data_IF_229715581049
#
_entry.id   IF_229715581049
#
_cell.length_a   1.000
_cell.length_b   1.000
_cell.length_c   1.000
_cell.angle_alpha   90.00
_cell.angle_beta   90.00
_cell.angle_gamma   90.00
#
_symmetry.space_group_name_H-M   'P 1'
#
loop_
_entity.id
_entity.type
_entity.pdbx_description
1 polymer ?
#
# COMPACT_ATOMS: atom_id res chain seq x y z
N UNK A 1 -13.49 -2.58 16.88
CA UNK A 1 -12.52 -1.77 15.75
C UNK A 1 -12.88 -0.04 15.61
N UNK A 2 -11.72 0.50 16.08
CA UNK A 2 -11.69 1.99 15.69
C UNK A 2 -11.33 2.50 14.56
N UNK A 3 -11.57 3.53 13.81
CA UNK A 3 -11.14 4.04 13.13
C UNK A 3 -10.32 5.64 12.87
N UNK A 4 -9.25 5.29 12.84
CA UNK A 4 -8.33 6.50 12.75
C UNK A 4 -8.68 7.34 11.72
N UNK A 5 -9.18 8.74 11.90
CA UNK A 5 -9.87 9.83 10.62
C UNK A 5 -8.88 10.65 10.86
N UNK A 6 -8.39 10.91 9.68
CA UNK A 6 -6.87 12.08 9.62
C UNK A 6 -7.49 13.14 9.54
N UNK A 7 -6.82 13.98 10.30
CA UNK A 7 -7.68 15.83 10.01
C UNK A 7 -7.98 16.41 8.89
N UNK A 8 -8.66 16.82 9.07
CA UNK A 8 -9.84 17.49 7.70
C UNK A 8 -8.76 18.32 6.88
N UNK A 9 -8.53 17.94 5.76
CA UNK A 9 -7.18 18.41 5.04
C UNK A 9 -8.28 19.03 3.64
N UNK A 10 -7.45 19.62 2.88
CA UNK A 10 -7.95 20.36 1.33
C UNK A 10 -8.36 19.44 0.10
N UNK A 11 -7.72 17.95 0.96
CA UNK A 11 -8.12 17.32 -0.06
C UNK A 11 -8.56 16.20 0.45
N UNK A 12 -9.24 15.02 -0.33
CA UNK A 12 -10.15 13.78 0.13
C UNK A 12 -9.03 12.70 0.25
N UNK A 13 -7.62 12.80 -0.20
CA UNK A 13 -6.50 11.81 -0.54
C UNK A 13 -6.13 11.61 0.77
N UNK A 14 -5.75 12.82 1.84
CA UNK A 14 -5.10 13.20 3.39
C UNK A 14 -5.53 12.05 3.98
N UNK A 15 -4.64 10.88 3.75
CA UNK A 15 -4.86 10.08 5.09
C UNK A 15 -3.58 9.96 6.30
N UNK A 16 -2.92 11.04 6.12
CA UNK A 16 -2.04 11.15 7.10
C UNK A 16 -2.13 10.99 8.52
N UNK A 17 -1.89 9.98 9.58
CA UNK A 17 -2.43 10.04 10.78
C UNK A 17 -0.58 10.39 11.61
N UNK A 18 -0.77 11.45 12.44
CA UNK A 18 0.09 12.14 13.16
C UNK A 18 0.34 11.02 14.35
N UNK A 19 1.82 11.13 14.94
CA UNK A 19 1.83 10.63 16.16
C UNK A 19 0.96 11.22 17.27
N UNK A 20 1.11 12.31 17.49
CA UNK A 20 0.09 13.05 18.07
C UNK A 20 -1.37 13.29 18.05
N UNK A 21 -1.53 12.89 16.88
CA UNK A 21 -3.20 12.28 16.67
C UNK A 21 -2.98 11.00 17.61
N UNK A 22 -2.57 10.05 16.77
CA UNK A 22 -2.49 8.59 17.48
C UNK A 22 -2.28 8.59 19.06
N UNK A 23 -1.38 9.24 19.37
CA UNK A 23 -1.18 9.57 21.37
C UNK A 23 -2.93 9.83 21.63
N UNK A 24 -3.34 10.89 21.34
CA UNK A 24 -4.10 11.56 22.14
C UNK A 24 -5.38 10.01 21.56
N UNK A 25 -5.82 9.72 20.41
CA UNK A 25 -6.58 8.35 20.26
C UNK A 25 -6.77 7.65 21.32
N UNK A 26 -5.32 6.96 21.23
CA UNK A 26 -4.70 5.77 22.70
C UNK A 26 -5.41 6.28 23.57
N UNK A 27 -5.03 7.54 24.21
CA UNK A 27 -5.42 7.91 25.99
C UNK A 27 -6.54 7.96 26.00
N UNK A 28 -7.07 8.33 24.79
CA UNK A 28 -8.98 8.59 25.09
C UNK A 28 -10.19 7.55 25.12
N UNK A 29 -9.06 6.57 24.73
CA UNK A 29 -9.79 4.94 24.41
C UNK A 29 -10.20 4.60 25.73
N UNK A 30 -11.74 4.12 25.96
CA UNK A 30 -12.50 3.51 26.90
C UNK A 30 -12.07 2.65 27.27
N UNK A 31 -11.73 1.42 25.71
CA UNK A 31 -11.79 0.14 25.61
C UNK A 31 -10.02 -0.26 25.36
N UNK A 32 -10.05 -1.52 25.95
CA UNK A 32 -8.57 -1.78 25.55
C UNK A 32 -7.72 -2.09 23.76
N UNK A 33 -7.01 -1.16 23.52
CA UNK A 33 -6.89 -1.37 22.37
C UNK A 33 -5.76 -2.19 22.16
N UNK A 34 -5.71 -3.59 21.41
CA UNK A 34 -4.65 -4.85 21.13
C UNK A 34 -3.65 -4.34 19.84
N UNK A 35 -3.64 -3.64 18.83
CA UNK A 35 -2.90 -3.20 17.88
C UNK A 35 -3.33 -1.93 16.94
N UNK A 36 -2.61 -1.25 16.81
CA UNK A 36 -2.46 0.04 15.43
C UNK A 36 -2.25 -0.89 14.44
N UNK A 37 -3.55 -0.65 13.18
CA UNK A 37 -3.20 -1.26 12.14
C UNK A 37 -2.88 0.07 11.55
N UNK A 38 -2.23 0.27 10.21
CA UNK A 38 -1.94 0.94 9.02
C UNK A 38 -1.24 0.55 7.23
N UNK A 39 -1.94 1.20 6.52
CA UNK A 39 -1.09 0.68 5.24
C UNK A 39 -0.21 1.73 5.18
N UNK A 40 1.07 1.26 4.94
CA UNK A 40 2.08 2.28 4.35
C UNK A 40 3.37 1.37 3.36
N UNK A 41 3.50 1.67 2.53
CA UNK A 41 3.04 3.27 1.80
C UNK A 41 1.63 3.50 1.29
N UNK A 42 0.77 4.42 1.47
CA UNK A 42 -0.81 4.14 0.43
C UNK A 42 -0.71 3.71 -1.03
N UNK A 43 -1.53 4.03 -1.62
CA UNK A 43 -1.62 3.38 -2.72
C UNK A 43 -1.47 4.68 -3.79
N UNK A 44 -0.99 5.98 -2.95
CA UNK A 44 -0.75 7.14 -3.84
C UNK A 44 0.44 7.14 -3.44
N UNK A 45 1.20 6.13 -2.65
CA UNK A 45 2.52 6.59 -2.30
C UNK A 45 2.89 7.59 -1.20
N UNK A 46 2.00 7.68 -0.02
CA UNK A 46 2.25 8.95 0.84
C UNK A 46 3.29 7.47 2.14
N UNK A 47 4.04 7.68 2.83
CA UNK A 47 4.78 7.58 3.72
C UNK A 47 4.53 8.25 5.03
N UNK A 48 3.77 7.74 6.09
CA UNK A 48 3.44 8.00 7.23
C UNK A 48 5.13 7.82 8.07
N UNK A 49 5.25 8.54 8.95
CA UNK A 49 5.89 8.45 9.96
C UNK A 49 6.03 6.86 10.81
N UNK A 50 6.63 5.95 10.54
CA UNK A 50 6.15 4.66 11.06
C UNK A 50 6.92 4.39 12.32
N UNK A 51 8.34 5.34 12.17
CA UNK A 51 9.14 5.33 13.28
C UNK A 51 8.38 5.81 14.55
N UNK A 52 8.30 6.82 14.76
CA UNK A 52 7.69 8.08 15.15
C UNK A 52 6.14 7.21 16.25
N UNK A 53 5.20 6.67 15.26
CA UNK A 53 3.89 5.76 15.13
C UNK A 53 4.27 4.39 16.12
N UNK A 54 5.39 4.26 15.86
CA UNK A 54 6.29 2.66 16.80
C UNK A 54 6.60 3.29 17.96
N UNK A 55 6.88 4.09 17.96
CA UNK A 55 7.69 4.81 19.42
C UNK A 55 6.11 5.28 20.37
N UNK A 56 5.40 5.65 19.54
CA UNK A 56 3.81 5.96 20.42
C UNK A 56 2.98 4.34 20.74
N UNK A 57 3.04 3.58 20.07
CA UNK A 57 2.16 2.26 20.21
C UNK A 57 3.57 1.58 21.52
N UNK A 58 4.62 1.62 21.20
CA UNK A 58 5.42 1.13 22.45
C UNK A 58 5.17 1.47 24.00
N UNK A 59 5.09 3.18 23.83
CA UNK A 59 5.05 3.53 24.86
C UNK A 59 3.87 3.30 25.79
N UNK A 60 2.83 2.73 24.82
CA UNK A 60 0.94 2.45 25.14
C UNK A 60 1.12 0.92 25.04
N UNK A 61 1.72 0.28 25.31
CA UNK A 61 1.74 -1.31 24.96
C UNK A 61 1.02 -1.80 24.48
N UNK A 62 1.11 -1.42 22.97
CA UNK A 62 0.05 -1.72 21.80
C UNK A 62 0.96 -2.44 20.74
N UNK A 63 0.58 -3.35 20.07
CA UNK A 63 1.09 -3.62 18.56
C UNK A 63 0.93 -2.86 17.71
N UNK A 64 2.53 -2.81 16.60
CA UNK A 64 1.82 -2.03 15.45
C UNK A 64 2.12 -2.94 14.28
N UNK A 65 1.18 -2.82 13.66
CA UNK A 65 0.76 -3.95 12.50
C UNK A 65 0.89 -3.03 11.33
N UNK A 66 1.47 -3.52 10.08
CA UNK A 66 1.71 -2.69 9.23
C UNK A 66 0.92 -3.20 7.51
N UNK A 67 0.53 -3.19 6.86
CA UNK A 67 0.44 -3.35 5.45
C UNK A 67 1.11 -2.12 4.80
N UNK A 68 2.37 -3.02 4.20
CA UNK A 68 3.27 -2.62 3.80
C UNK A 68 3.10 -3.37 1.61
N UNK A 69 2.14 -3.71 1.34
CA UNK A 69 1.75 -4.36 0.60
C UNK A 69 2.75 -3.47 -0.91
N UNK A 70 2.49 -2.17 -0.87
CA UNK A 70 3.60 -1.77 -2.03
C UNK A 70 4.94 -1.29 -1.41
N UNK A 71 5.92 -1.21 -0.49
CA UNK A 71 6.75 -1.10 0.38
C UNK A 71 7.62 -2.33 0.40
N UNK A 72 7.73 -3.40 -0.19
CA UNK A 72 8.60 -4.47 0.10
C UNK A 72 10.44 -4.34 -0.32
N UNK A 73 10.10 -3.44 -1.61
CA UNK A 73 11.98 -2.85 -1.76
C UNK A 73 12.15 -1.77 -0.83
N UNK A 74 11.27 -0.97 0.18
CA UNK A 74 11.65 -0.49 1.25
C UNK A 74 12.85 -0.41 2.01
N UNK A 75 13.19 -2.21 2.29
CA UNK A 75 13.94 -2.69 2.74
C UNK A 75 15.46 -2.45 2.60
N UNK A 76 15.22 -2.18 0.89
CA UNK A 76 16.57 -2.44 0.09
C UNK A 76 16.99 -0.60 -0.27
N UNK A 77 16.72 0.55 0.33
CA UNK A 77 16.44 1.80 0.42
C UNK A 77 17.99 1.97 1.44
N UNK A 78 18.90 3.00 1.79
CA UNK A 78 19.81 3.09 2.29
C UNK A 78 19.74 4.52 2.79
N UNK A 79 19.02 4.77 3.93
CA UNK A 79 18.78 3.97 4.83
C UNK A 79 17.66 3.36 4.67
N UNK A 80 17.15 1.88 5.18
CA UNK A 80 16.21 1.46 4.93
C UNK A 80 15.03 2.09 5.73
N UNK A 81 13.80 2.25 4.63
CA UNK A 81 12.69 2.90 5.15
C UNK A 81 11.55 1.51 5.63
N UNK A 82 11.68 0.39 5.51
CA UNK A 82 10.81 -0.98 5.61
C UNK A 82 10.34 -0.67 7.22
N UNK A 83 9.25 -0.89 7.27
CA UNK A 83 8.07 -0.48 8.85
C UNK A 83 9.01 -2.10 9.89
N UNK A 84 9.62 -2.57 9.50
CA UNK A 84 10.13 -3.43 10.20
C UNK A 84 11.38 -2.81 10.88
N UNK A 85 12.11 -1.85 10.27
CA UNK A 85 13.64 -1.96 10.90
C UNK A 85 12.93 -0.55 11.35
N UNK A 86 12.15 0.42 11.07
CA UNK A 86 11.34 1.42 11.91
C UNK A 86 10.46 0.81 13.20
N UNK A 87 10.03 -0.05 13.68
CA UNK A 87 9.75 -0.70 14.36
C UNK A 87 8.21 -1.34 14.52
N UNK A 88 7.41 -1.46 13.78
CA UNK A 88 6.66 -2.50 13.36
C UNK A 88 6.71 -3.60 14.11
N UNK A 89 6.21 -4.12 14.61
CA UNK A 89 5.81 -5.61 15.65
C UNK A 89 5.28 -6.69 14.20
N UNK A 90 4.62 -6.29 13.14
CA UNK A 90 3.98 -7.28 12.13
C UNK A 90 4.04 -6.46 10.97
N UNK A 91 4.12 -7.23 9.84
CA UNK A 91 4.30 -6.11 8.54
C UNK A 91 4.07 -7.33 7.22
N UNK A 92 3.42 -7.19 6.66
CA UNK A 92 2.95 -7.75 5.23
C UNK A 92 3.59 -7.56 4.19
N UNK A 93 4.11 -7.94 3.18
CA UNK A 93 4.87 -7.27 1.78
C UNK A 93 4.09 -8.26 0.98
N UNK A 94 3.30 -7.72 -0.54
CA UNK A 94 3.15 -7.95 -1.43
C UNK A 94 4.41 -8.58 -2.16
N UNK A 95 5.31 -9.28 -2.24
CA UNK A 95 6.56 -9.45 -2.80
C UNK A 95 6.83 -8.93 -4.39
N UNK A 96 4.96 -9.25 -5.04
CA UNK A 96 5.43 -9.53 -6.10
C UNK A 96 4.92 -8.13 -6.70
N UNK A 97 4.57 -7.11 -5.96
CA UNK A 97 4.17 -5.42 -6.87
C UNK A 97 5.50 -5.41 -6.90
N UNK A 98 6.26 -5.35 -5.83
CA UNK A 98 7.48 -4.93 -6.00
C UNK A 98 8.98 -5.05 -6.06
N UNK A 99 9.14 -6.60 -5.99
CA UNK A 99 10.25 -7.27 -5.93
C UNK A 99 9.80 -8.45 -7.39
N UNK A 100 11.07 -9.30 -7.58
CA UNK A 100 10.86 -10.09 -9.06
C UNK A 100 9.99 -11.55 -8.67
N UNK A 101 9.16 -11.35 -8.05
CA UNK A 101 8.01 -12.86 -7.66
C UNK A 101 7.02 -12.63 -8.32
N UNK A 102 6.07 -13.81 -8.69
CA UNK A 102 5.32 -14.37 -9.20
C UNK A 102 3.99 -13.43 -8.93
N UNK A 103 2.98 -13.04 -9.35
CA UNK A 103 1.51 -12.61 -8.73
C UNK A 103 0.91 -13.53 -7.64
N UNK A 104 0.65 -13.05 -6.62
CA UNK A 104 0.50 -13.94 -5.24
C UNK A 104 1.46 -14.39 -3.97
N UNK A 105 2.49 -13.71 -4.58
CA UNK A 105 4.14 -13.84 -3.65
C UNK A 105 3.78 -13.02 -2.67
N UNK A 106 4.02 -13.19 -1.44
CA UNK A 106 3.67 -12.16 -0.20
C UNK A 106 4.53 -13.24 0.99
N UNK A 107 5.16 -12.23 1.83
CA UNK A 107 5.70 -12.31 3.19
C UNK A 107 4.57 -11.87 4.39
N UNK A 108 5.42 -12.47 5.23
CA UNK A 108 4.81 -11.40 6.56
C UNK A 108 5.69 -11.82 7.51
N UNK A 109 5.91 -10.63 7.97
CA UNK A 109 7.38 -10.22 8.47
C UNK A 109 6.80 -10.02 10.17
N UNK A 110 7.50 -11.24 11.40
CA UNK A 110 7.30 -10.48 12.77
C UNK A 110 8.32 -10.15 13.12
N UNK A 111 8.69 -9.05 14.23
CA UNK A 111 9.28 -8.91 14.79
C UNK A 111 10.10 -9.49 15.76
N UNK A 112 11.48 -9.93 15.96
CA UNK A 112 11.97 -10.76 17.34
C UNK A 112 11.55 -10.52 18.52
N UNK A 113 11.20 -8.97 18.74
CA UNK A 113 10.82 -8.78 20.14
C UNK A 113 9.10 -8.87 20.14
N UNK A 114 8.40 -9.08 19.15
CA UNK A 114 6.95 -9.27 19.14
C UNK A 114 6.62 -10.65 20.08
N UNK A 115 5.63 -10.34 20.77
CA UNK A 115 4.83 -11.12 21.80
C UNK A 115 4.90 -13.07 21.31
N UNK A 116 5.43 -13.62 22.13
CA UNK A 116 6.07 -15.12 21.75
C UNK A 116 4.53 -15.68 20.74
N UNK A 117 3.20 -15.22 21.57
CA UNK A 117 2.38 -15.71 21.27
C UNK A 117 2.18 -15.65 19.47
N UNK A 118 2.78 -14.09 18.66
CA UNK A 118 2.46 -14.33 17.72
C UNK A 118 3.74 -15.42 16.47
N UNK A 119 4.40 -15.22 17.18
CA UNK A 119 5.20 -16.26 16.43
C UNK A 119 4.49 -17.63 16.84
N UNK A 120 3.81 -18.71 17.38
CA UNK A 120 3.42 -19.56 17.65
C UNK A 120 2.42 -19.61 16.96
N UNK A 121 1.59 -18.72 16.81
CA UNK A 121 0.38 -18.93 16.18
C UNK A 121 0.52 -18.07 14.54
N UNK A 122 1.02 -17.67 14.14
CA UNK A 122 1.35 -17.37 12.73
C UNK A 122 0.97 -18.13 11.80
N UNK A 123 1.41 -19.33 11.62
CA UNK A 123 1.34 -20.05 10.79
C UNK A 123 -0.25 -20.93 11.01
N UNK A 124 -0.54 -20.97 11.68
CA UNK A 124 -2.00 -21.44 12.19
C UNK A 124 -2.75 -20.51 11.51
N UNK A 125 -2.52 -19.51 11.85
CA UNK A 125 -3.85 -18.27 11.61
C UNK A 125 -3.23 -17.80 10.21
N UNK A 126 -2.45 -17.87 9.48
CA UNK A 126 -2.50 -18.32 8.05
C UNK A 126 -3.07 -19.21 6.97
N UNK A 127 -3.15 -20.71 7.83
CA UNK A 127 -3.75 -21.43 7.31
C UNK A 127 -5.25 -21.70 7.53
N UNK A 128 -5.80 -20.37 8.75
CA UNK A 128 -7.53 -20.58 8.66
C UNK A 128 -7.86 -19.63 7.24
N UNK A 129 -6.86 -18.48 6.38
CA UNK A 129 -7.67 -17.71 5.88
C UNK A 129 -6.95 -17.67 4.35
N UNK A 130 -5.43 -18.31 4.08
CA UNK A 130 -5.22 -19.30 3.31
C UNK A 130 -5.37 -20.54 2.61
N UNK A 131 -4.40 -20.88 1.65
CA UNK A 131 -5.24 -22.03 0.76
C UNK A 131 -4.66 -23.18 1.21
N UNK A 132 -5.05 -24.44 1.44
CA UNK A 132 -4.76 -25.52 1.97
C UNK A 132 -3.75 -26.09 0.81
N UNK A 133 -3.66 -25.86 -0.02
CA UNK A 133 -3.31 -25.90 -1.48
C UNK A 133 -2.29 -25.15 -1.93
N UNK A 134 -1.08 -24.91 -1.47
CA UNK A 134 -0.34 -23.70 -1.85
C UNK A 134 -0.07 -24.04 -3.57
N UNK A 135 0.29 -23.04 -4.18
CA UNK A 135 0.87 -23.12 -4.93
C UNK A 135 2.55 -22.98 -5.52
N UNK A 136 3.07 -24.12 -5.62
CA UNK A 136 4.46 -24.62 -5.96
C UNK A 136 5.00 -23.26 -6.59
N UNK A 137 4.50 -23.12 -8.00
CA UNK A 137 4.74 -21.79 -8.43
C UNK A 137 5.14 -20.94 -7.94
N UNK A 138 4.55 -20.89 -7.21
CA UNK A 138 4.16 -19.05 -6.43
C UNK A 138 5.73 -19.38 -5.29
N UNK A 139 5.52 -20.15 -4.64
CA UNK A 139 6.76 -20.50 -3.26
C UNK A 139 8.09 -20.70 -4.07
N UNK A 140 8.02 -21.53 -5.35
CA UNK A 140 9.64 -21.35 -6.61
C UNK A 140 10.13 -20.03 -6.95
N UNK A 141 9.15 -18.93 -7.06
CA UNK A 141 9.49 -17.69 -7.42
C UNK A 141 10.23 -17.01 -6.16
N UNK A 142 9.15 -17.27 -5.24
CA UNK A 142 9.70 -16.58 -3.65
C UNK A 142 11.20 -17.11 -3.33
N UNK A 143 11.51 -18.80 -3.51
CA UNK A 143 12.87 -18.99 -3.42
C UNK A 143 13.73 -18.24 -4.57
N UNK A 144 13.87 -18.37 -5.96
CA UNK A 144 14.49 -17.79 -6.45
C UNK A 144 14.55 -16.05 -6.56
N UNK A 145 13.51 -15.54 -6.22
CA UNK A 145 13.66 -14.09 -5.74
C UNK A 145 14.97 -13.69 -5.09
N UNK A 146 15.22 -14.82 -3.76
CA UNK A 146 16.57 -14.17 -2.91
C UNK A 146 17.90 -14.75 -3.60
N UNK A 147 17.75 -15.10 -5.00
CA UNK A 147 19.33 -14.52 -6.17
C UNK A 147 18.95 -13.42 -6.59
N UNK A 148 18.11 -12.86 -6.88
CA UNK A 148 17.80 -11.79 -7.65
C UNK A 148 17.93 -10.71 -6.84
N UNK A 149 17.42 -10.55 -5.31
CA UNK A 149 17.61 -10.12 -4.58
C UNK A 149 19.06 -9.36 -4.28
N UNK A 150 20.08 -10.16 -4.54
CA UNK A 150 21.67 -9.77 -4.09
C UNK A 150 22.39 -8.52 -4.83
N UNK A 151 21.81 -8.18 -5.85
CA UNK A 151 22.21 -6.74 -7.06
C UNK A 151 20.78 -5.73 -6.74
N UNK A 152 19.96 -6.50 -5.81
CA UNK A 152 18.29 -5.50 -5.82
C UNK A 152 18.96 -4.04 -5.39
N UNK A 153 19.79 -3.91 -4.21
CA UNK A 153 20.02 -2.93 -3.67
C UNK A 153 20.88 -1.75 -4.40
N UNK A 154 21.73 -2.18 -5.16
CA UNK A 154 22.23 -1.47 -6.61
C UNK A 154 21.69 -1.07 -7.48
N UNK A 155 20.80 -1.82 -8.04
CA UNK A 155 19.99 -1.35 -9.20
C UNK A 155 19.07 -0.17 -8.58
N UNK A 156 18.34 -0.37 -7.84
CA UNK A 156 17.46 0.33 -7.15
C UNK A 156 18.23 1.65 -6.66
N UNK A 157 19.50 2.14 -6.05
CA UNK A 157 20.12 3.01 -6.05
C UNK A 157 20.34 3.41 -7.58
N UNK A 158 20.74 2.98 -8.41
CA UNK A 158 21.38 3.75 -10.07
C UNK A 158 19.73 4.08 -10.36
N UNK A 159 18.64 3.83 -9.88
CA UNK A 159 17.10 4.01 -10.74
C UNK A 159 16.87 5.06 -9.76
N UNK A 160 16.72 5.47 -8.65
CA UNK A 160 16.67 6.80 -8.07
C UNK A 160 16.71 7.92 -8.52
N UNK A 161 18.03 8.13 -8.77
CA UNK A 161 18.40 9.43 -9.35
C UNK A 161 17.55 9.85 -10.47
N UNK A 162 17.27 9.15 -11.76
CA UNK A 162 16.83 8.97 -12.37
C UNK A 162 15.44 9.09 -12.66
N UNK A 163 14.84 8.60 -11.48
CA UNK A 163 13.36 8.90 -11.22
C UNK A 163 13.43 10.54 -10.82
N UNK A 164 13.94 10.56 -9.78
CA UNK A 164 14.17 12.14 -9.49
C UNK A 164 14.14 12.90 -10.15
N UNK A 165 15.69 12.80 -10.95
CA UNK A 165 15.72 13.77 -12.71
C UNK A 165 14.01 13.76 -13.43
N UNK A 166 13.74 12.92 -13.73
CA UNK A 166 12.16 12.20 -14.34
C UNK A 166 11.15 13.88 -13.81
N UNK A 167 11.04 13.08 -12.77
CA UNK A 167 9.96 13.95 -11.66
C UNK A 167 10.39 15.65 -11.51
N UNK A 168 11.76 16.40 -11.60
CA UNK A 168 11.69 17.40 -12.06
C UNK A 168 11.93 18.11 -13.04
N UNK A 169 12.03 17.07 -14.08
CA UNK A 169 11.19 17.75 -15.99
C UNK A 169 10.17 17.41 -15.93
N UNK A 170 9.05 16.58 -15.22
CA UNK A 170 8.05 16.65 -15.30
C UNK A 170 7.29 17.64 -14.74
N UNK A 171 7.86 18.24 -13.28
CA UNK A 171 7.51 19.63 -12.88
C UNK A 171 7.86 20.85 -13.54
N UNK A 172 9.02 20.74 -14.06
CA UNK A 172 9.55 21.76 -15.10
C UNK A 172 8.25 22.07 -16.44
N UNK A 173 7.50 21.01 -16.78
CA UNK A 173 6.95 20.71 -17.88
C UNK A 173 5.55 21.37 -17.47
N UNK A 174 5.12 21.03 -16.19
CA UNK A 174 3.73 21.95 -14.99
C UNK A 174 3.16 21.18 -14.49
N UNK A 175 3.61 19.71 -15.03
CA UNK A 175 2.71 18.43 -14.40
C UNK A 175 3.29 18.44 -12.44
N UNK A 176 1.66 18.76 -11.99
CA UNK A 176 1.73 18.91 -10.75
C UNK A 176 1.91 17.06 -10.01
N UNK A 177 2.97 16.95 -9.03
CA UNK A 177 3.16 15.89 -8.54
C UNK A 177 2.94 15.51 -7.30
N UNK A 178 2.51 14.79 -6.61
CA UNK A 178 2.67 14.09 -5.56
C UNK A 178 4.24 13.63 -4.76
N UNK A 179 4.70 13.87 -3.38
CA UNK A 179 5.96 13.49 -3.26
C UNK A 179 5.62 12.39 -2.25
N UNK A 180 6.14 10.90 -2.29
CA UNK A 180 5.77 10.44 -1.40
C UNK A 180 7.26 8.94 -2.12
N UNK A 181 6.86 8.13 -1.77
CA UNK A 181 7.78 6.68 -1.55
C UNK A 181 8.46 6.65 -2.78
N UNK A 182 9.74 6.13 -3.23
CA UNK A 182 10.56 6.78 -4.23
C UNK A 182 10.06 6.24 -5.65
N UNK A 183 9.61 4.63 -5.91
CA UNK A 183 9.48 4.09 -7.06
C UNK A 183 8.05 4.43 -7.47
N UNK A 184 6.99 5.36 -7.10
CA UNK A 184 5.76 5.64 -7.79
C UNK A 184 6.21 6.91 -8.30
N UNK A 185 5.52 7.19 -9.73
CA UNK A 185 5.62 8.97 -10.20
C UNK A 185 3.92 8.98 -10.13
N UNK A 186 3.03 9.92 -9.10
CA UNK A 186 1.76 10.00 -8.82
C UNK A 186 1.40 11.21 -9.16
N UNK A 187 1.18 11.22 -10.50
CA UNK A 187 0.72 12.84 -11.08
C UNK A 187 -0.88 13.14 -10.45
N UNK A 188 -0.78 14.64 -10.62
CA UNK A 188 -2.52 15.54 -10.36
C UNK A 188 -2.71 16.01 -11.67
N UNK A 189 -3.18 16.09 -12.54
CA UNK A 189 -3.16 16.09 -13.40
C UNK A 189 -4.30 17.34 -14.00
N UNK A 190 -5.07 17.44 -13.18
CA UNK A 190 -6.12 18.56 -12.82
C UNK A 190 -5.60 20.18 -13.22
N UNK A 191 -4.29 20.23 -12.81
CA UNK A 191 -3.54 21.25 -12.93
C UNK A 191 -3.14 21.69 -13.95
N UNK A 192 -3.06 20.76 -15.05
CA UNK A 192 -2.28 20.12 -16.52
C UNK A 192 -3.77 20.78 -17.34
N UNK A 193 -5.00 20.89 -16.61
CA UNK A 193 -6.14 20.63 -17.29
C UNK A 193 -6.52 18.99 -17.80
N UNK A 194 -6.72 17.86 -17.55
CA UNK A 194 -6.66 16.96 -17.65
C UNK A 194 -7.72 15.69 -16.86
N UNK A 195 -8.67 14.95 -16.54
CA UNK A 195 -8.56 13.99 -15.41
C UNK A 195 -7.95 12.93 -15.87
N UNK A 196 -7.57 11.89 -14.49
CA UNK A 196 -6.25 11.30 -14.41
C UNK A 196 -6.69 10.34 -15.52
N UNK A 197 -8.14 9.48 -15.88
CA UNK A 197 -8.74 8.78 -16.93
C UNK A 197 -8.55 9.14 -17.98
N UNK A 198 -8.57 10.13 -18.33
CA UNK A 198 -8.29 11.19 -19.72
C UNK A 198 -6.29 10.76 -20.08
N UNK A 199 -5.67 11.02 -19.36
CA UNK A 199 -4.21 10.53 -19.21
C UNK A 199 -3.84 9.38 -19.41
N UNK A 200 -4.51 8.50 -18.45
CA UNK A 200 -4.52 6.61 -18.26
C UNK A 200 -4.94 6.44 -19.56
N UNK A 201 -5.71 6.98 -20.48
CA UNK A 201 -6.11 6.45 -21.78
C UNK A 201 -5.03 7.00 -22.94
N UNK A 202 -4.71 8.35 -22.31
CA UNK A 202 -3.54 8.61 -23.29
C UNK A 202 -2.33 8.35 -23.49
N UNK A 203 -2.01 7.83 -22.12
CA UNK A 203 -0.28 6.55 -21.94
C UNK A 203 -0.53 5.39 -22.28
N UNK A 204 -1.90 4.61 -21.91
CA UNK A 204 -2.32 3.25 -22.62
C UNK A 204 -2.16 3.24 -24.20
N UNK A 205 -2.59 4.24 -24.62
CA UNK A 205 -2.32 4.41 -26.67
C UNK A 205 -0.61 3.92 -26.76
N UNK A 206 0.02 4.84 -25.86
CA UNK A 206 1.71 4.33 -25.90
C UNK A 206 2.16 3.45 -25.41
N UNK A 207 1.12 2.62 -25.05
CA UNK A 207 1.92 1.15 -24.27
C UNK A 207 1.99 1.42 -23.05
N UNK A 208 1.85 2.49 -22.11
CA UNK A 208 1.93 2.91 -20.98
C UNK A 208 0.75 2.67 -20.23
N UNK A 209 0.79 1.70 -19.43
CA UNK A 209 -0.43 1.38 -18.22
C UNK A 209 0.17 1.55 -16.93
N UNK A 210 -0.63 2.63 -16.35
CA UNK A 210 -0.81 3.08 -14.96
C UNK A 210 -1.20 1.91 -14.05
N UNK A 211 -0.55 2.08 -13.12
CA UNK A 211 -1.14 0.94 -11.72
C UNK A 211 -2.31 1.28 -10.74
N UNK A 212 -2.66 2.46 -11.02
CA UNK A 212 -3.92 3.07 -10.59
C UNK A 212 -4.51 4.95 -11.25
N UNK A 213 -5.48 5.29 -11.58
CA UNK A 213 -5.96 6.46 -11.85
C UNK A 213 -7.70 6.54 -11.00
N UNK A 214 -7.41 7.63 -10.58
CA UNK A 214 -8.99 8.36 -10.62
C UNK A 214 -9.15 9.53 -11.17
N UNK A 215 -10.42 10.31 -10.79
CA UNK A 215 -10.50 11.71 -11.76
C UNK A 215 -9.66 12.75 -11.27
N UNK A 216 -8.65 12.54 -10.10
CA UNK A 216 -7.66 13.55 -9.87
C UNK A 216 -6.31 13.01 -9.69
N UNK A 217 -5.76 11.74 -9.94
CA UNK A 217 -4.48 11.09 -10.16
C UNK A 217 -4.15 10.33 -11.06
N UNK A 218 -3.22 9.85 -11.71
CA UNK A 218 -2.42 9.13 -12.06
C UNK A 218 -1.12 8.23 -11.45
N UNK A 219 -1.40 6.82 -10.69
CA UNK A 219 -0.23 6.44 -10.48
C UNK A 219 0.61 5.14 -11.17
N UNK A 220 1.59 5.74 -11.63
CA UNK A 220 3.05 5.04 -12.40
C UNK A 220 3.69 4.06 -11.26
N UNK A 221 4.03 3.02 -11.37
CA UNK A 221 4.69 2.50 -10.48
C UNK A 221 6.02 2.01 -11.47
N UNK A 222 7.10 2.39 -10.79
CA UNK A 222 8.80 2.03 -11.50
C UNK A 222 9.41 1.01 -10.61
N UNK A 223 10.22 0.02 -11.35
CA UNK A 223 11.41 -0.81 -10.57
C UNK A 223 12.36 -1.03 -11.47
N UNK A 224 13.72 -1.80 -10.70
CA UNK A 224 15.05 -1.79 -11.16
C UNK A 224 14.95 -2.51 -12.66
N UNK A 225 13.58 -3.73 -12.80
CA UNK A 225 13.51 -4.08 -13.87
C UNK A 225 13.18 -3.26 -15.32
N UNK A 226 12.58 -2.23 -15.16
CA UNK A 226 12.53 -1.12 -16.17
C UNK A 226 13.52 -0.77 -16.60
N UNK A 227 13.76 -0.66 -18.21
CA UNK A 227 14.98 -0.10 -19.18
C UNK A 227 14.55 1.41 -19.09
N UNK A 228 15.77 2.25 -19.23
CA UNK A 228 15.64 4.09 -19.16
C UNK A 228 15.21 4.06 -20.06
N UNK A 229 14.98 3.67 -21.27
CA UNK A 229 14.25 4.04 -22.45
C UNK A 229 12.49 4.24 -21.95
N UNK A 230 12.06 3.21 -21.15
CA UNK A 230 10.54 3.30 -20.51
C UNK A 230 10.71 4.71 -19.87
N UNK A 231 11.20 5.47 -18.66
CA UNK A 231 11.43 6.42 -18.29
C UNK A 231 11.48 7.65 -19.45
N UNK A 232 12.14 7.80 -20.72
CA UNK A 232 11.95 8.61 -21.91
C UNK A 232 10.97 8.15 -22.50
N UNK A 233 10.23 7.47 -22.71
CA UNK A 233 8.54 6.91 -23.32
C UNK A 233 7.76 7.58 -22.54
N UNK A 234 7.89 7.32 -21.52
CA UNK A 234 6.94 8.08 -20.52
C UNK A 234 6.69 9.83 -20.43
N UNK A 235 7.94 10.35 -20.40
CA UNK A 235 8.35 11.74 -20.31
C UNK A 235 7.98 12.12 -21.73
N UNK A 236 8.04 11.53 -22.75
CA UNK A 236 7.79 12.20 -24.39
C UNK A 236 6.41 11.87 -24.14
N UNK A 237 5.39 10.65 -23.93
CA UNK A 237 3.92 10.72 -23.89
C UNK A 237 3.16 11.67 -23.19
N UNK A 238 3.97 12.40 -22.40
CA UNK A 238 3.16 12.96 -20.86
C UNK A 238 3.45 14.45 -22.16
N UNK A 239 4.77 14.72 -22.60
CA UNK A 239 5.01 16.28 -23.15
C UNK A 239 4.30 16.34 -24.42
N UNK A 240 3.58 15.27 -25.15
CA UNK A 240 3.17 15.35 -26.28
C UNK A 240 1.16 15.70 -26.03
N UNK A 241 1.14 15.78 -24.84
CA UNK A 241 -0.18 16.43 -24.30
C UNK A 241 -0.01 17.90 -24.14
N UNK A 242 -1.32 18.61 -24.82
CA UNK A 242 -0.87 20.03 -25.08
C UNK A 242 -1.86 20.40 -23.55
N UNK A 243 -1.54 21.48 -23.08
CA UNK A 243 -1.71 22.26 -21.83
C UNK A 243 -3.27 22.90 -22.10
N UNK A 244 -4.08 22.35 -21.44
CA UNK A 244 -5.31 22.92 -20.87
C UNK A 244 -5.96 23.64 -20.13
N UNK A 245 -6.49 24.20 -20.14
CA UNK A 245 -7.50 24.90 -18.75
C UNK A 245 -7.22 24.44 -17.77
N UNK A 246 -6.87 24.56 -16.63
CA UNK A 246 -6.88 23.76 -14.79
C UNK A 246 -8.42 23.80 -14.87
N UNK A 247 -8.42 22.49 -14.37
CA UNK A 247 -9.65 22.17 -13.43
C UNK A 247 -9.47 21.86 -12.37
N UNK A 248 -10.71 22.09 -11.63
CA UNK A 248 -10.98 22.45 -10.16
C UNK A 248 -10.56 20.90 -9.89
N UNK A 249 -9.86 20.53 -8.49
CA UNK A 249 -10.20 19.22 -7.97
C UNK A 249 -11.01 18.82 -7.86
N UNK A 250 -11.65 17.58 -7.11
CA UNK A 250 -12.99 17.19 -6.71
C UNK A 250 -12.84 17.58 -5.10
N UNK A 251 -13.38 18.34 -4.79
CA UNK A 251 -13.60 19.30 -3.66
C UNK A 251 -14.21 17.96 -2.59
N UNK A 252 -13.59 17.81 -1.19
CA UNK A 252 -14.24 17.18 -0.47
C UNK A 252 -15.65 17.37 0.13
N UNK A 253 -16.05 18.87 -0.48
CA UNK A 253 -17.51 19.61 0.00
C UNK A 253 -18.08 19.40 -0.75
N UNK A 254 -18.12 18.80 -2.23
CA UNK A 254 -19.07 18.87 -3.42
C UNK A 254 -20.09 17.48 -3.03
N UNK A 255 -19.96 16.91 -2.38
CA UNK A 255 -21.46 16.08 -1.82
C UNK A 255 -20.42 15.48 -0.33
N UNK A 256 -21.35 16.34 0.67
CA UNK A 256 -21.16 15.23 1.83
C UNK A 256 -21.74 13.23 1.48
N UNK A 257 -19.77 12.52 1.53
CA UNK A 257 -20.12 11.33 1.64
C UNK A 257 -20.51 11.12 3.27
N UNK A 258 -21.80 11.51 3.42
CA UNK A 258 -21.87 10.87 4.88
C UNK A 258 -21.64 9.72 4.79
N UNK A 259 -20.61 9.15 5.60
CA UNK A 259 -20.08 7.86 5.99
C UNK A 259 -21.29 8.02 7.47
N UNK A 260 -22.41 7.80 7.26
CA UNK A 260 -23.28 7.11 7.91
C UNK A 260 -22.34 6.50 8.94
N UNK A 261 -21.96 6.58 10.11
CA UNK A 261 -21.59 5.94 10.95
C UNK A 261 -22.54 4.18 10.64
N UNK A 262 -21.90 3.78 9.94
CA UNK A 262 -22.40 2.46 10.15
C UNK A 262 -22.70 1.95 11.46
N UNK A 263 -24.27 2.75 11.74
CA UNK A 263 -24.67 1.65 12.91
C UNK A 263 -24.23 -0.08 12.67
N UNK A 264 -23.58 -0.21 13.95
CA UNK A 264 -23.41 -1.35 14.02
C UNK A 264 -24.35 -2.03 13.78
N UNK A 265 -24.24 -2.65 12.34
CA UNK A 265 -25.27 -3.93 11.60
C UNK A 265 -25.12 -4.89 12.56
N UNK A 266 -25.45 -5.21 13.60
CA UNK A 266 -25.55 -6.46 13.78
C UNK A 266 -25.02 -7.64 12.73
N UNK A 267 -23.93 -8.60 12.73
CA UNK A 267 -24.08 -8.88 10.85
C UNK A 267 -25.28 -9.82 11.19
N UNK A 268 -25.97 -9.81 10.34
CA UNK A 268 -27.14 -10.96 9.63
C UNK A 268 -26.74 -12.22 10.08
N UNK A 269 -27.49 -12.70 11.38
CA UNK A 269 -27.88 -13.95 12.01
C UNK A 269 -27.10 -14.62 10.56
N UNK A 270 -26.08 -15.27 10.27
CA UNK A 270 -25.67 -16.01 9.24
C UNK A 270 -26.95 -17.19 8.83
N UNK A 271 -27.29 -17.35 7.80
CA UNK A 271 -28.68 -18.60 7.74
C UNK A 271 -27.80 -20.18 8.03
N UNK A 272 -27.06 -19.98 7.67
CA UNK A 272 -26.11 -21.40 8.35
C UNK A 272 -25.97 -21.71 9.81
N UNK A 273 -25.86 -20.62 10.61
CA UNK A 273 -26.28 -20.97 12.01
C UNK A 273 -27.22 -22.34 12.99
N UNK A 274 -27.57 -22.80 11.94
CA UNK A 274 -28.61 -23.64 12.37
C UNK A 274 -27.46 -25.17 12.11
N UNK A 275 -27.10 -25.55 13.17
CA UNK A 275 -26.79 -27.23 12.66
C UNK A 275 -27.57 -27.73 12.20
N UNK A 276 -28.09 -27.90 10.45
CA UNK A 276 -28.22 -28.92 9.78
C UNK A 276 -27.30 -29.94 9.72
N UNK A 277 -27.85 -31.18 10.51
CA UNK A 277 -27.00 -32.67 9.98
C UNK A 277 -26.43 -32.58 8.53
N UNK A 278 -25.45 -32.97 8.12
CA UNK A 278 -25.15 -33.08 6.67
C UNK A 278 -24.96 -34.54 6.59
N UNK A 279 -26.36 -34.69 5.83
CA UNK A 279 -26.72 -35.91 5.35
C UNK A 279 -25.50 -36.96 4.47
N UNK A 280 -24.42 -35.98 4.33
CA UNK A 280 -23.62 -37.18 4.20
C UNK A 280 -22.27 -37.35 4.99
N UNK A 281 -22.82 -37.45 6.50
CA UNK A 281 -21.59 -37.75 6.75
C UNK A 281 -21.96 -39.61 7.44
N UNK A 282 -23.06 -39.93 7.15
CA UNK A 282 -23.40 -41.63 7.59
C UNK A 282 -23.59 -42.84 6.51
N UNK A 283 -22.88 -42.80 5.04
CA UNK A 283 -22.44 -43.51 4.61
C UNK A 283 -20.96 -44.09 4.53
N UNK A 284 -20.75 -44.49 5.55
CA UNK A 284 -19.42 -45.03 5.78
C UNK A 284 -19.36 -45.96 6.96
N UNK A 285 -20.28 -46.93 7.10
CA UNK A 285 -19.80 -47.55 8.60
C UNK A 285 -21.41 -48.73 8.46
N UNK A 286 -20.24 -49.24 7.60
CA UNK A 286 -21.37 -50.92 7.43
C UNK A 286 -20.49 -51.92 6.53
#
# INVERSE_FOLDING_TARGET
MRWLCPAAGETYYSGAVTPEQLERELACSREPVTAVYLTCPDYLGELPDVAALATVCRRAGVLLAVDNAHGAYLKFLSPSRHPMDLGADLCCDSAHKTLPVVTGGAYLHIAHQAPELLHRQAKASMGLWGSSSPSYLILQSLDAANELLADYPEKLQALLPQLESLRRRLAAQGWELLSGEPLKVTLCPKGYGYTGSEVAAALERDGIYPEFYDPDHVVLMVSPQNDPSDLWRLEKALAALPRRRPMRPCSPHGRRCRWRRAAAVSPPQAPWAAPRRCRWCCAASG
#
